data_IF_721896037818
#
_entry.id   IF_721896037818
#
_cell.length_a   1.000
_cell.length_b   1.000
_cell.length_c   1.000
_cell.angle_alpha   90.00
_cell.angle_beta   90.00
_cell.angle_gamma   90.00
#
_symmetry.space_group_name_H-M   'P 1'
#
loop_
_entity.id
_entity.type
_entity.pdbx_description
1 polymer ?
#
# COMPACT_ATOMS: atom_id res chain seq x y z
N UNK A 1 18.58 -5.65 -26.01
CA UNK A 1 18.97 -5.90 -24.61
C UNK A 1 17.34 -6.16 -23.72
N UNK A 2 17.35 -7.26 -23.53
CA UNK A 2 15.92 -7.86 -23.13
C UNK A 2 15.78 -6.85 -21.62
N UNK A 3 15.15 -5.65 -21.05
CA UNK A 3 14.64 -5.69 -19.73
C UNK A 3 13.62 -6.08 -18.98
N UNK A 4 13.31 -7.08 -18.53
CA UNK A 4 11.97 -7.85 -18.05
C UNK A 4 11.01 -6.91 -17.76
N UNK A 5 9.84 -7.02 -18.63
CA UNK A 5 8.41 -6.35 -18.35
C UNK A 5 7.92 -7.02 -17.23
N UNK A 6 8.71 -6.43 -15.74
CA UNK A 6 7.90 -6.86 -14.37
C UNK A 6 6.58 -6.27 -14.19
N UNK A 7 5.28 -6.94 -14.74
CA UNK A 7 4.04 -7.04 -14.16
C UNK A 7 3.09 -5.95 -14.23
N UNK A 8 3.02 -5.09 -15.57
CA UNK A 8 1.86 -4.22 -15.93
C UNK A 8 0.83 -4.86 -15.99
N UNK A 9 0.67 -6.53 -15.39
CA UNK A 9 -0.36 -7.07 -15.63
C UNK A 9 -1.12 -7.49 -14.48
N UNK A 10 -2.04 -6.94 -13.94
CA UNK A 10 -3.12 -7.06 -13.26
C UNK A 10 -4.62 -6.72 -13.98
N UNK A 11 -5.14 -7.43 -15.60
CA UNK A 11 -5.95 -7.07 -16.03
C UNK A 11 -7.33 -6.44 -14.95
N UNK A 12 -7.86 -5.45 -15.00
CA UNK A 12 -8.52 -4.83 -14.97
C UNK A 12 -10.07 -4.76 -15.60
N UNK A 13 -10.41 -6.37 -15.51
CA UNK A 13 -11.19 -6.80 -16.35
C UNK A 13 -12.72 -6.30 -15.26
N UNK A 14 -13.45 -5.57 -16.18
CA UNK A 14 -14.68 -4.50 -15.89
C UNK A 14 -15.42 -5.55 -14.50
N UNK A 15 -15.38 -4.04 -13.97
CA UNK A 15 -16.55 -3.47 -12.83
C UNK A 15 -15.76 -2.52 -11.88
N UNK A 16 -16.07 -1.30 -11.90
CA UNK A 16 -14.83 0.01 -11.92
C UNK A 16 -15.24 -0.10 -9.93
N UNK A 17 -15.29 -1.19 -9.23
CA UNK A 17 -14.84 -1.01 -7.64
C UNK A 17 -13.43 -0.06 -7.63
N UNK A 18 -13.71 0.91 -6.34
CA UNK A 18 -12.58 1.44 -6.30
C UNK A 18 -11.42 0.78 -5.26
N UNK A 19 -10.00 0.62 -5.55
CA UNK A 19 -9.28 -0.06 -5.31
C UNK A 19 -9.17 -0.15 -3.20
N UNK A 20 -9.23 -1.53 -3.16
CA UNK A 20 -9.17 -1.79 -1.57
C UNK A 20 -8.15 -0.77 -0.76
N UNK A 21 -8.29 -0.47 0.35
CA UNK A 21 -7.43 -0.19 1.18
C UNK A 21 -5.82 -0.54 1.04
N UNK A 22 -6.19 -2.39 1.00
CA UNK A 22 -5.00 -3.08 1.46
C UNK A 22 -4.30 -3.07 0.18
N UNK A 23 -4.69 -2.74 -1.45
CA UNK A 23 -4.45 -2.82 -2.27
C UNK A 23 -3.98 -1.20 -3.01
N UNK A 24 -4.03 -0.01 -1.96
CA UNK A 24 -3.86 0.89 -2.16
C UNK A 24 -2.22 1.06 -1.46
N UNK A 25 -1.98 0.78 -0.45
CA UNK A 25 -0.96 0.23 1.00
C UNK A 25 0.07 -0.57 0.27
N UNK A 26 -0.44 -1.77 -0.44
CA UNK A 26 0.66 -1.92 -1.35
C UNK A 26 1.29 -1.74 -2.64
N UNK A 27 0.56 -1.15 -3.24
CA UNK A 27 1.23 -0.44 -4.34
C UNK A 27 2.06 0.97 -4.14
N UNK A 28 1.75 1.95 -3.00
CA UNK A 28 2.17 2.87 -2.47
C UNK A 28 3.46 2.23 -1.73
N UNK A 29 4.03 1.11 -0.96
CA UNK A 29 5.11 0.92 -0.44
C UNK A 29 5.99 0.03 -1.54
N UNK A 30 5.33 -0.62 -2.71
CA UNK A 30 6.05 -1.46 -3.43
C UNK A 30 7.19 -0.07 -4.48
N UNK A 31 6.27 0.82 -4.49
CA UNK A 31 6.55 1.67 -5.43
C UNK A 31 7.55 3.08 -4.50
N UNK A 32 8.09 2.51 -3.69
CA UNK A 32 8.73 3.39 -2.94
C UNK A 32 9.90 2.69 -2.29
N UNK A 33 10.83 3.63 -3.06
CA UNK A 33 12.23 3.35 -2.63
C UNK A 33 12.95 3.83 -1.11
N UNK A 34 11.67 4.76 0.04
CA UNK A 34 11.99 5.02 0.79
C UNK A 34 10.89 4.74 1.63
N UNK A 35 11.28 4.94 3.17
CA UNK A 35 10.36 4.23 4.27
C UNK A 35 9.82 5.43 4.42
N UNK A 36 8.08 5.05 4.60
CA UNK A 36 6.94 5.79 4.51
C UNK A 36 6.52 5.72 6.29
N UNK A 37 6.07 6.86 6.66
CA UNK A 37 5.40 7.03 8.12
C UNK A 37 3.83 6.31 7.54
N UNK A 38 3.45 5.94 8.34
CA UNK A 38 1.73 5.39 8.70
C UNK A 38 1.11 6.97 8.44
N UNK A 39 1.37 7.88 8.78
CA UNK A 39 0.43 8.97 8.43
C UNK A 39 0.70 9.35 7.02
N UNK A 40 1.66 9.09 6.68
CA UNK A 40 1.68 10.03 4.93
C UNK A 40 1.13 8.38 4.04
N UNK A 41 0.76 7.29 4.87
CA UNK A 41 -0.06 6.26 3.81
C UNK A 41 -1.34 6.35 4.16
N UNK A 42 -1.78 6.92 5.13
CA UNK A 42 -2.88 7.10 5.67
C UNK A 42 -3.48 8.20 4.88
N UNK A 43 -2.63 9.58 4.51
CA UNK A 43 -3.09 10.79 3.42
C UNK A 43 -3.20 10.15 2.10
N UNK A 44 -2.54 9.17 1.69
CA UNK A 44 -2.40 8.78 0.44
C UNK A 44 -3.69 7.76 0.23
N UNK A 45 -4.05 7.61 1.11
CA UNK A 45 -5.26 6.24 0.99
C UNK A 45 -6.50 7.64 0.83
N UNK A 46 -6.86 8.44 1.29
CA UNK A 46 -7.55 9.21 1.91
C UNK A 46 -7.55 10.14 0.58
N UNK A 47 -6.61 10.15 -0.08
CA UNK A 47 -6.83 10.84 -1.72
C UNK A 47 -7.23 10.28 -2.50
N UNK A 48 -6.78 8.76 -2.75
CA UNK A 48 -7.62 7.77 -3.64
C UNK A 48 -8.69 7.55 -3.63
N UNK A 49 -9.53 7.24 -1.97
CA UNK A 49 -10.63 7.06 -2.21
C UNK A 49 -11.45 8.25 -1.86
N UNK A 50 -10.79 9.03 -2.12
CA UNK A 50 -11.99 10.80 -1.46
C UNK A 50 -12.48 10.98 -0.18
N UNK A 51 -11.98 10.05 0.56
CA UNK A 51 -13.04 10.70 1.85
C UNK A 51 -12.25 11.07 2.61
N UNK A 52 -11.88 12.19 3.54
CA UNK A 52 -11.80 12.49 4.92
C UNK A 52 -11.09 11.43 5.63
N UNK A 53 -9.69 11.89 6.31
CA UNK A 53 -9.08 10.48 7.16
C UNK A 53 -10.30 10.62 8.23
N UNK A 54 -10.49 9.59 8.77
CA UNK A 54 -11.33 9.19 9.93
C UNK A 54 -10.03 8.01 10.47
N UNK A 55 -11.29 7.50 12.32
CA UNK A 55 -10.53 6.22 12.42
C UNK A 55 -10.91 5.13 12.03
N UNK A 56 -11.63 4.94 11.04
CA UNK A 56 -11.94 3.92 10.46
C UNK A 56 -10.83 3.46 8.97
N UNK A 57 -10.26 4.51 8.75
CA UNK A 57 -9.53 4.61 7.56
C UNK A 57 -8.06 4.75 7.80
N UNK A 58 -7.93 4.88 9.01
CA UNK A 58 -6.80 4.85 9.55
C UNK A 58 -6.54 3.94 10.88
N UNK A 59 -7.76 2.72 10.66
CA UNK A 59 -7.97 1.39 11.53
C UNK A 59 -7.62 0.75 10.52
N UNK A 60 -8.91 0.15 9.34
CA UNK A 60 -8.51 -0.56 8.33
C UNK A 60 -6.62 -0.41 7.40
N UNK A 61 -6.25 0.84 7.52
CA UNK A 61 -5.06 0.78 6.71
C UNK A 61 -3.61 0.03 8.18
N UNK A 62 -3.86 0.00 9.34
CA UNK A 62 -3.25 -0.32 10.10
C UNK A 62 -3.13 -1.81 10.23
N UNK A 63 -4.25 -2.42 9.82
CA UNK A 63 -4.79 -3.58 9.45
C UNK A 63 -4.06 -3.97 7.91
N UNK A 64 -4.33 -3.16 7.27
CA UNK A 64 -3.64 -3.77 5.43
C UNK A 64 -2.21 -4.28 5.82
N UNK A 65 -1.01 -3.43 6.83
CA UNK A 65 -0.10 -2.84 7.05
C UNK A 65 0.44 -3.91 7.53
N UNK A 66 -0.43 -4.49 8.68
CA UNK A 66 -0.11 -6.10 9.59
C UNK A 66 -0.20 -7.33 8.46
N UNK A 67 -1.49 -6.98 7.72
CA UNK A 67 -1.38 -8.16 6.81
C UNK A 67 -0.35 -8.46 6.25
N UNK A 68 -0.11 -7.31 4.75
CA UNK A 68 1.15 -7.16 4.14
C UNK A 68 2.56 -7.12 5.18
N UNK A 69 2.70 -7.51 6.16
CA UNK A 69 3.94 -7.72 6.46
C UNK A 69 3.80 -9.04 7.23
N UNK A 70 2.74 -9.62 7.97
CA UNK A 70 2.44 -11.19 7.79
C UNK A 70 2.77 -11.90 6.35
N UNK A 71 2.21 -11.72 5.45
CA UNK A 71 3.09 -11.88 3.94
C UNK A 71 4.14 -12.08 3.46
N UNK A 72 4.96 -11.10 4.12
CA UNK A 72 6.22 -10.79 3.84
C UNK A 72 6.39 -9.48 2.66
N UNK A 73 5.54 -8.68 2.41
CA UNK A 73 5.57 -8.04 1.41
C UNK A 73 6.20 -6.79 2.04
N UNK A 74 5.94 -6.22 3.33
CA UNK A 74 6.56 -5.02 3.69
C UNK A 74 7.11 -5.38 5.34
N UNK A 75 7.90 -3.95 5.51
CA UNK A 75 8.49 -4.31 6.69
C UNK A 75 8.29 -3.38 7.89
N UNK A 76 7.87 -3.64 8.71
CA UNK A 76 7.66 -2.32 10.12
C UNK A 76 9.02 -2.50 10.40
N UNK A 77 9.65 -0.85 10.59
CA UNK A 77 10.94 -0.77 10.51
C UNK A 77 11.40 -0.20 12.23
N UNK A 78 10.84 0.98 12.85
CA UNK A 78 10.35 1.33 13.82
C UNK A 78 9.56 2.64 13.83
N UNK A 79 9.00 3.08 14.76
CA UNK A 79 8.50 4.22 15.24
C UNK A 79 7.09 4.81 13.95
N UNK A 80 6.29 3.25 13.33
CA UNK A 80 5.35 3.62 12.34
C UNK A 80 5.70 4.18 11.08
N UNK A 81 6.77 3.55 10.97
CA UNK A 81 7.40 3.73 9.19
C UNK A 81 7.28 2.07 9.05
N UNK A 82 7.20 2.29 7.56
CA UNK A 82 7.12 0.93 7.05
C UNK A 82 7.78 0.92 5.35
N UNK A 83 8.37 0.12 5.05
CA UNK A 83 8.88 -0.02 3.89
C UNK A 83 9.09 -1.52 3.24
N UNK A 84 8.95 -1.47 2.02
CA UNK A 84 8.82 -2.48 0.82
C UNK A 84 9.98 -3.64 1.77
N UNK A 85 9.96 -5.06 1.91
CA UNK A 85 10.77 -5.85 2.02
C UNK A 85 11.73 -6.10 0.91
N UNK A 86 12.88 -5.96 1.16
CA UNK A 86 14.59 -6.26 0.89
C UNK A 86 14.66 -8.11 -0.16
N UNK A 87 13.51 -8.16 -1.62
CA UNK A 87 13.77 -8.59 -1.85
C UNK A 87 15.30 -9.21 -2.79
#
# INVERSE_FOLDING_TARGET
MNYNIYQAKRMREEGDGLPSIKEIVKEKLMNSDVELKKEQIDEQVCLIIKLSKDESISGATSTALRELESEGSIDHISHGYWKRTSI
#
